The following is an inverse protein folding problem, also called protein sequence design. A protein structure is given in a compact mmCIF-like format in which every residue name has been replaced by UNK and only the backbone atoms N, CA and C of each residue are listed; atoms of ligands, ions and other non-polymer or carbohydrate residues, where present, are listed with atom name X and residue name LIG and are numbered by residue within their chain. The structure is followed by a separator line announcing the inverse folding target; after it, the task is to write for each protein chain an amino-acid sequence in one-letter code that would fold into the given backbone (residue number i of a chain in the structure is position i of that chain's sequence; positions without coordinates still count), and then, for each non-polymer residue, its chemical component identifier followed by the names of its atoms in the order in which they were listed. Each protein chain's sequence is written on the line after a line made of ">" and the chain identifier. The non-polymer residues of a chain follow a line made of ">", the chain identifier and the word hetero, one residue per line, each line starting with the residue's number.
data_IF_637317298791
#
_entry.id   IF_637317298791
#
_cell.length_a   1.000
_cell.length_b   1.000
_cell.length_c   1.000
_cell.angle_alpha   90.00
_cell.angle_beta   90.00
_cell.angle_gamma   90.00
#
_symmetry.space_group_name_H-M   'P 1'
#
loop_
_entity.id
_entity.type
_entity.pdbx_description
1 polymer ?
#
# COMPACT_ATOMS: atom_id res chain seq x y z
N UNK A 1 -6.89 -33.29 -2.02
CA UNK A 1 -6.18 -32.13 -1.42
C UNK A 1 -7.33 -31.19 -1.51
N UNK A 2 -8.06 -30.99 -0.30
CA UNK A 2 -8.34 -29.32 -0.46
C UNK A 2 -7.52 -28.04 -0.73
N UNK A 3 -7.95 -27.34 -1.73
CA UNK A 3 -6.79 -26.06 -1.70
C UNK A 3 -7.30 -24.99 -0.53
N UNK A 4 -6.19 -24.51 -0.66
CA UNK A 4 -6.05 -23.40 0.82
C UNK A 4 -7.08 -22.75 0.24
N UNK A 5 -7.62 -21.62 0.66
CA UNK A 5 -8.55 -20.06 0.53
C UNK A 5 -8.19 -19.20 0.92
N UNK A 6 -7.44 -18.24 0.92
CA UNK A 6 -6.84 -16.99 1.62
C UNK A 6 -7.67 -15.52 1.04
N UNK A 7 -8.36 -15.09 1.89
CA UNK A 7 -8.94 -13.70 1.55
C UNK A 7 -8.11 -12.96 2.04
N UNK A 8 -7.65 -12.05 1.18
CA UNK A 8 -6.59 -10.82 1.17
C UNK A 8 -7.46 -9.09 0.45
N UNK A 9 -7.24 -8.49 1.38
CA UNK A 9 -7.33 -7.17 1.50
C UNK A 9 -6.82 -6.37 1.37
N UNK A 10 -6.41 -5.24 0.77
CA UNK A 10 -5.68 -3.52 0.58
C UNK A 10 -6.38 -2.89 0.04
N UNK A 11 -6.35 -1.65 0.61
CA UNK A 11 -7.42 -0.28 0.00
C UNK A 11 -6.41 0.54 -0.33
N UNK A 12 -4.92 0.52 -0.86
CA UNK A 12 -4.47 1.90 -1.21
C UNK A 12 -3.22 0.61 -2.30
N UNK A 13 -3.18 1.76 -3.49
CA UNK A 13 -1.97 1.22 -4.35
C UNK A 13 -0.94 0.43 -3.23
N UNK A 14 0.05 1.13 -2.77
CA UNK A 14 1.08 -0.04 -1.61
C UNK A 14 0.70 -1.03 -1.33
N UNK A 15 -0.74 -1.01 -0.71
CA UNK A 15 -1.10 -2.19 -0.33
C UNK A 15 -0.94 -2.93 -1.54
N UNK A 16 -1.73 -3.35 -2.48
CA UNK A 16 -1.85 -3.66 -3.80
C UNK A 16 -0.25 -4.39 -4.08
N UNK A 17 0.71 -3.35 -4.27
CA UNK A 17 2.14 -3.69 -4.81
C UNK A 17 2.50 -4.81 -3.55
N UNK A 18 2.45 -4.47 -2.56
CA UNK A 18 2.74 -5.81 -1.24
C UNK A 18 2.05 -7.00 -1.04
N UNK A 19 0.43 -6.95 -1.44
CA UNK A 19 -0.20 -8.32 -1.64
C UNK A 19 0.21 -8.86 -2.81
N UNK A 20 0.39 -8.43 -3.62
CA UNK A 20 1.25 -9.00 -5.11
C UNK A 20 2.29 -10.09 -4.74
N UNK A 21 3.25 -8.80 -4.05
CA UNK A 21 4.47 -9.96 -3.79
C UNK A 21 3.96 -11.12 -2.72
N UNK A 22 3.34 -10.74 -1.75
CA UNK A 22 3.00 -11.99 -0.53
C UNK A 22 2.30 -13.13 -1.13
N UNK A 23 1.05 -12.46 -2.06
CA UNK A 23 1.00 -13.81 -3.51
C UNK A 23 1.77 -14.83 -3.92
N UNK A 24 2.83 -13.84 -4.28
CA UNK A 24 3.67 -14.54 -5.29
C UNK A 24 4.71 -15.83 -4.77
N UNK A 25 4.93 -15.25 -3.22
CA UNK A 25 5.69 -15.90 -2.19
C UNK A 25 4.81 -16.47 -1.88
N UNK A 26 3.80 -16.79 -1.79
CA UNK A 26 2.83 -17.73 -1.18
C UNK A 26 2.56 -19.16 -2.08
N UNK A 27 2.66 -18.30 -3.02
CA UNK A 27 2.69 -19.67 -4.39
C UNK A 27 3.87 -20.28 -4.93
N UNK A 28 5.12 -19.78 -4.29
CA UNK A 28 6.02 -20.45 -4.48
C UNK A 28 6.32 -21.60 -3.04
N UNK A 29 5.61 -21.26 -2.11
CA UNK A 29 5.50 -22.37 -0.90
C UNK A 29 4.43 -23.49 -1.25
N UNK A 30 3.31 -22.96 -1.63
CA UNK A 30 1.44 -23.71 -2.11
C UNK A 30 1.01 -23.24 -2.95
N UNK A 31 1.62 -23.97 -4.60
CA UNK A 31 0.98 -23.31 -5.53
C UNK A 31 -0.04 -23.36 -6.21
N UNK A 32 -1.15 -24.33 -5.25
CA UNK A 32 -2.64 -24.26 -5.39
C UNK A 32 -3.59 -23.26 -4.78
N UNK A 33 -2.61 -23.02 -3.79
CA UNK A 33 -3.46 -21.14 -2.65
C UNK A 33 -4.31 -20.73 -3.69
N UNK A 34 -6.03 -20.81 -3.65
CA UNK A 34 -6.60 -19.60 -4.21
C UNK A 34 -7.00 -18.65 -3.43
N UNK A 35 -6.75 -17.52 -4.00
CA UNK A 35 -6.31 -16.18 -3.57
C UNK A 35 -8.20 -15.44 -3.69
N UNK A 36 -8.80 -14.88 -3.24
CA UNK A 36 -10.17 -14.05 -3.19
C UNK A 36 -9.80 -12.77 -2.65
N UNK A 37 -10.61 -11.49 -2.80
CA UNK A 37 -10.69 -10.27 -1.82
C UNK A 37 -10.65 -8.77 -2.71
N UNK A 38 -10.08 -8.18 -1.92
CA UNK A 38 -10.02 -6.59 -2.20
C UNK A 38 -8.75 -6.24 -2.63
N UNK A 39 -8.49 -6.09 -3.86
CA UNK A 39 -7.06 -5.60 -4.40
C UNK A 39 -7.07 -4.50 -5.58
N UNK A 40 -5.77 -4.16 -5.96
CA UNK A 40 -5.83 -3.82 -7.69
C UNK A 40 -5.72 -4.80 -8.52
N UNK A 41 -4.85 -4.12 -9.59
CA UNK A 41 -4.66 -4.36 -10.73
C UNK A 41 -2.89 -5.88 -10.66
N UNK A 42 -2.10 -5.37 -9.33
CA UNK A 42 -1.10 -6.03 -9.30
C UNK A 42 -1.55 -7.76 -8.71
N UNK A 43 -2.35 -7.44 -7.66
CA UNK A 43 -2.92 -8.69 -6.92
C UNK A 43 -3.68 -9.66 -8.18
N UNK A 44 -4.56 -9.08 -9.18
CA UNK A 44 -5.28 -9.64 -10.15
C UNK A 44 -4.43 -10.10 -10.94
N UNK A 45 -2.87 -9.75 -11.76
CA UNK A 45 -2.60 -10.16 -11.69
C UNK A 45 -1.53 -11.40 -11.63
N UNK A 46 -1.14 -11.06 -10.21
CA UNK A 46 -1.02 -12.50 -9.37
C UNK A 46 -2.08 -13.54 -9.31
N UNK A 47 -3.45 -13.41 -9.48
CA UNK A 47 -4.46 -14.45 -9.39
C UNK A 47 -5.63 -13.97 -8.61
N UNK A 48 -5.55 -12.79 -8.28
CA UNK A 48 -6.50 -12.58 -6.83
C UNK A 48 -7.89 -12.48 -7.89
N UNK A 49 -8.72 -13.42 -7.50
CA UNK A 49 -10.15 -13.49 -7.77
C UNK A 49 -10.92 -12.00 -6.77
N UNK A 50 -10.51 -10.94 -7.97
CA UNK A 50 -11.71 -9.67 -7.49
C UNK A 50 -12.65 -9.75 -6.66
N UNK A 51 -13.03 -9.53 -5.36
CA UNK A 51 -14.57 -9.11 -5.16
C UNK A 51 -15.28 -8.14 -5.11
N UNK A 52 -13.91 -6.67 -4.98
CA UNK A 52 -13.90 -5.38 -4.88
C UNK A 52 -12.52 -5.11 -5.18
N UNK A 53 -12.24 -4.00 -6.47
CA UNK A 53 -11.24 -3.50 -6.89
C UNK A 53 -11.13 -1.57 -5.82
N UNK A 54 -9.55 -2.03 -5.76
CA UNK A 54 -9.27 -0.93 -4.63
C UNK A 54 -9.67 0.66 -4.93
N UNK A 55 -9.74 1.18 -6.32
CA UNK A 55 -10.12 2.17 -7.21
C UNK A 55 -11.59 2.49 -6.32
N UNK A 56 -12.44 1.69 -6.07
CA UNK A 56 -13.62 1.87 -5.37
C UNK A 56 -13.30 2.36 -3.86
N UNK A 57 -12.59 2.01 -3.12
CA UNK A 57 -12.31 2.34 -2.09
C UNK A 57 -11.02 3.54 -1.71
N UNK A 58 -10.07 3.97 -2.71
CA UNK A 58 -9.29 5.08 -2.54
C UNK A 58 -10.19 6.52 -2.70
N UNK A 59 -10.79 6.71 -1.29
CA UNK A 59 -11.24 8.00 -1.14
C UNK A 59 -10.91 8.68 -0.13
N UNK A 60 -10.18 10.11 -0.76
CA UNK A 60 -9.17 10.55 0.00
C UNK A 60 -10.18 12.37 0.95
N UNK A 61 -9.71 11.92 1.50
CA UNK A 61 -10.63 13.65 2.70
C UNK A 61 -11.38 13.35 3.40
N UNK A 62 -11.46 13.64 4.60
CA UNK A 62 -12.66 13.67 5.37
C UNK A 62 -14.26 14.13 4.62
N UNK A 63 -14.13 15.05 3.83
CA UNK A 63 -15.79 15.78 3.48
C UNK A 63 -15.84 14.44 2.14
N UNK A 64 -14.56 13.70 1.20
CA UNK A 64 -15.09 12.73 0.26
C UNK A 64 -15.28 11.61 1.00
N UNK A 65 -14.96 11.07 2.41
CA UNK A 65 -15.21 9.71 2.88
C UNK A 65 -16.87 10.13 3.51
N UNK A 66 -17.17 11.05 4.24
CA UNK A 66 -18.61 11.32 4.45
C UNK A 66 -19.37 11.37 3.33
N UNK A 67 -19.35 12.09 1.77
CA UNK A 67 -19.57 12.25 0.94
C UNK A 67 -19.98 10.19 0.39
N UNK A 68 -18.96 9.54 0.51
CA UNK A 68 -19.17 8.27 -0.26
C UNK A 68 -18.97 6.84 1.30
N UNK A 69 -19.27 7.80 2.03
CA UNK A 69 -20.22 6.63 3.10
C UNK A 69 -20.54 5.60 3.15
N UNK A 70 -21.83 5.75 2.67
CA UNK A 70 -23.15 4.66 2.21
C UNK A 70 -22.32 3.93 0.87
N UNK A 71 -21.11 3.86 0.03
CA UNK A 71 -20.85 3.22 -0.98
C UNK A 71 -19.57 2.50 -0.01
N UNK A 72 -18.65 3.05 0.88
CA UNK A 72 -17.63 2.36 1.49
C UNK A 72 -18.60 0.99 2.62
N UNK A 73 -19.62 1.64 3.46
CA UNK A 73 -20.42 0.73 3.85
C UNK A 73 -20.92 0.02 3.19
N UNK A 74 -21.29 0.27 2.08
CA UNK A 74 -21.66 -0.98 1.37
C UNK A 74 -20.79 -2.11 0.63
N UNK A 75 -19.27 -1.61 0.50
CA UNK A 75 -18.23 -2.35 0.18
C UNK A 75 -18.04 -3.30 1.74
N UNK A 76 -17.85 -2.68 2.27
CA UNK A 76 -17.84 -3.20 4.27
C UNK A 76 -18.67 -4.62 4.12
N UNK A 77 -19.84 -4.34 4.07
CA UNK A 77 -20.87 -5.51 3.99
C UNK A 77 -20.53 -6.56 3.38
N UNK A 78 -20.67 -6.22 1.90
CA UNK A 78 -20.38 -7.19 0.89
C UNK A 78 -18.87 -8.10 1.16
N UNK A 79 -18.15 -7.06 1.38
CA UNK A 79 -16.33 -8.40 2.02
C UNK A 79 -17.30 -9.02 2.70
N UNK A 80 -17.62 -8.95 4.12
CA UNK A 80 -17.87 -9.88 5.20
C UNK A 80 -18.95 -10.58 4.61
N UNK A 81 -20.01 -10.64 4.24
CA UNK A 81 -20.83 -11.90 3.47
C UNK A 81 -20.13 -12.62 2.67
N UNK A 82 -19.27 -12.15 1.66
CA UNK A 82 -18.52 -12.91 0.79
C UNK A 82 -17.31 -13.81 1.74
N UNK A 83 -16.61 -13.18 2.79
CA UNK A 83 -15.58 -14.04 3.31
C UNK A 83 -16.68 -15.06 4.08
N UNK A 84 -17.89 -15.02 4.37
CA UNK A 84 -19.38 -16.05 5.54
C UNK A 84 -19.11 -17.05 4.31
N UNK A 85 -19.42 -16.72 2.98
CA UNK A 85 -19.90 -17.55 2.19
C UNK A 85 -18.80 -18.58 1.41
N UNK A 86 -17.58 -17.65 1.70
CA UNK A 86 -16.31 -18.44 0.80
C UNK A 86 -15.36 -19.23 2.16
N UNK A 87 -15.94 -19.04 3.49
CA UNK A 87 -15.39 -19.56 4.48
C UNK A 87 -13.33 -19.90 4.13
N UNK A 88 -12.81 -18.77 4.03
CA UNK A 88 -11.19 -18.75 3.71
C UNK A 88 -10.64 -19.52 4.93
N UNK A 89 -9.68 -20.28 4.56
CA UNK A 89 -8.81 -20.37 5.72
C UNK A 89 -7.93 -19.88 6.17
N UNK A 90 -7.54 -18.39 5.94
CA UNK A 90 -7.36 -17.25 6.14
C UNK A 90 -7.83 -16.51 5.55
N UNK A 91 -7.49 -15.00 6.58
CA UNK A 91 -8.06 -13.82 6.42
C UNK A 91 -6.57 -12.94 6.57
N UNK A 92 -6.14 -12.10 5.40
CA UNK A 92 -5.16 -11.61 5.55
C UNK A 92 -5.30 -9.70 5.46
N UNK A 93 -5.57 -9.02 6.30
CA UNK A 93 -5.21 -7.37 6.30
C UNK A 93 -3.71 -6.82 6.24
N UNK A 94 -3.91 -5.93 5.27
CA UNK A 94 -2.76 -5.13 4.35
C UNK A 94 -3.13 -3.88 4.75
N UNK A 95 -2.21 -3.27 5.90
CA UNK A 95 -2.95 -1.84 6.24
C UNK A 95 -3.89 -1.39 5.95
N UNK A 96 -4.03 -0.07 5.86
CA UNK A 96 -5.51 0.63 5.41
C UNK A 96 -6.73 0.44 7.09
N UNK A 97 -6.03 0.76 7.99
CA UNK A 97 -6.46 0.55 8.99
C UNK A 97 -8.03 1.17 9.67
N UNK A 98 -8.41 2.49 8.58
CA UNK A 98 -9.74 2.70 9.19
C UNK A 98 -11.21 2.15 8.53
N UNK A 99 -10.78 1.04 7.89
CA UNK A 99 -11.77 -0.07 7.43
C UNK A 99 -10.91 -1.55 7.47
N UNK A 100 -9.36 -1.67 7.61
CA UNK A 100 -9.56 -3.30 8.01
C UNK A 100 -9.45 -3.57 9.80
N UNK A 101 -9.22 -2.60 10.55
CA UNK A 101 -10.08 -2.75 12.11
C UNK A 101 -10.80 -3.12 12.76
N UNK A 102 -12.24 -2.26 11.60
CA UNK A 102 -13.77 -2.71 11.52
C UNK A 102 -13.89 -3.86 11.31
N UNK A 103 -13.16 -4.40 10.39
CA UNK A 103 -13.26 -5.19 9.52
C UNK A 103 -12.88 -6.81 10.55
N UNK A 104 -11.72 -6.81 10.81
CA UNK A 104 -11.01 -7.43 12.13
C UNK A 104 -11.96 -7.97 12.66
N UNK A 105 -12.68 -6.59 13.45
CA UNK A 105 -13.69 -6.79 14.69
C UNK A 105 -14.77 -7.86 14.10
N UNK A 106 -15.52 -7.18 13.23
CA UNK A 106 -16.22 -8.29 12.89
C UNK A 106 -15.87 -9.28 12.82
N UNK A 107 -14.74 -9.81 11.97
CA UNK A 107 -14.58 -11.35 11.85
C UNK A 107 -14.14 -11.82 12.40
N UNK A 108 -13.43 -11.87 13.63
CA UNK A 108 -13.27 -11.90 15.01
C UNK A 108 -14.21 -12.46 15.76
N UNK A 109 -15.17 -11.83 15.73
CA UNK A 109 -16.78 -12.15 16.28
C UNK A 109 -17.58 -13.36 15.40
N UNK A 110 -16.95 -13.51 14.12
CA UNK A 110 -17.59 -15.06 13.20
C UNK A 110 -16.38 -16.06 13.23
N UNK A 111 -15.59 -16.05 14.46
CA UNK A 111 -14.19 -16.98 14.23
C UNK A 111 -13.25 -16.94 13.12
N UNK A 112 -13.05 -16.13 12.55
CA UNK A 112 -11.83 -16.13 11.50
C UNK A 112 -10.68 -16.35 11.79
N UNK A 113 -9.76 -16.62 11.21
CA UNK A 113 -8.46 -16.56 11.47
C UNK A 113 -7.95 -15.50 10.80
N UNK A 114 -7.21 -14.60 11.00
CA UNK A 114 -7.15 -13.07 10.90
C UNK A 114 -5.21 -12.76 11.08
N UNK A 115 -4.60 -12.70 10.04
CA UNK A 115 -3.59 -12.14 10.05
C UNK A 115 -3.44 -10.23 9.34
N UNK A 116 -2.97 -9.43 10.26
CA UNK A 116 -2.82 -8.43 9.86
C UNK A 116 -1.28 -8.13 9.39
N UNK A 117 -0.79 -7.65 8.10
CA UNK A 117 0.27 -7.91 7.52
C UNK A 117 0.32 -6.12 7.15
N UNK A 118 1.67 -5.24 7.47
CA UNK A 118 1.77 -4.49 7.11
C UNK A 118 0.70 -3.23 8.68
N UNK A 119 1.15 -3.29 9.54
CA UNK A 119 0.62 -2.51 10.77
C UNK A 119 0.65 -1.15 11.02
N UNK A 120 -0.46 -0.46 10.59
CA UNK A 120 -0.75 0.81 11.50
C UNK A 120 0.30 1.33 12.36
N UNK A 121 0.19 2.58 11.89
CA UNK A 121 1.53 3.26 12.53
C UNK A 121 0.94 3.63 13.82
N UNK A 122 0.71 3.01 14.52
CA UNK A 122 -0.34 3.40 15.69
C UNK A 122 0.90 3.79 16.87
N UNK A 123 1.54 3.96 16.61
CA UNK A 123 3.55 4.46 17.84
C UNK A 123 3.03 6.11 17.55
N UNK A 124 2.59 6.06 16.11
CA UNK A 124 2.78 7.97 15.96
C UNK A 124 1.11 8.46 16.27
N UNK A 125 -0.05 7.42 16.05
CA UNK A 125 -1.39 8.56 16.27
C UNK A 125 -2.01 7.15 16.54
N UNK A 126 -3.04 7.70 17.51
CA UNK A 126 -4.11 6.65 17.87
C UNK A 126 -3.42 5.24 18.64
N UNK A 127 -2.69 5.45 19.83
CA UNK A 127 -2.09 4.21 20.16
C UNK A 127 -3.17 3.19 20.51
N UNK A 128 -4.20 3.31 20.71
CA UNK A 128 -5.51 2.65 21.64
C UNK A 128 -5.92 1.73 20.68
N UNK A 129 -5.48 1.98 18.93
CA UNK A 129 -5.22 1.00 17.82
C UNK A 129 -5.13 -0.78 18.09
N UNK A 130 -3.73 -0.27 18.99
CA UNK A 130 -2.52 -1.26 19.27
C UNK A 130 -3.60 -2.47 20.23
N UNK A 131 -4.11 -2.36 20.79
CA UNK A 131 -5.02 -3.13 21.29
C UNK A 131 -6.58 -3.79 20.80
N UNK A 132 -6.71 -3.16 19.60
CA UNK A 132 -7.26 -3.64 18.22
C UNK A 132 -6.73 -4.75 17.93
N UNK A 133 -5.73 -4.29 17.48
CA UNK A 133 -4.69 -5.42 16.66
C UNK A 133 -4.51 -6.95 17.49
N UNK A 134 -4.13 -6.64 18.61
CA UNK A 134 -3.86 -7.31 19.97
C UNK A 134 -4.94 -8.59 20.29
N UNK A 135 -6.58 -7.62 20.22
CA UNK A 135 -7.62 -9.06 20.55
C UNK A 135 -8.35 -9.34 19.16
N UNK A 136 -7.79 -8.58 18.06
CA UNK A 136 -8.97 -9.19 16.77
C UNK A 136 -7.88 -9.94 16.30
N UNK A 137 -6.43 -10.06 15.35
CA UNK A 137 -5.67 -10.47 14.86
C UNK A 137 -5.06 -11.61 15.78
N UNK A 138 -5.17 -12.62 14.98
CA UNK A 138 -4.29 -13.76 15.28
C UNK A 138 -2.66 -14.26 15.52
N UNK A 139 -2.10 -12.94 14.06
CA UNK A 139 -1.28 -12.70 13.62
C UNK A 139 -0.80 -11.61 13.43
N UNK A 140 0.19 -10.95 13.94
CA UNK A 140 0.40 -9.55 13.35
C UNK A 140 2.10 -9.26 12.75
N UNK A 141 2.25 -8.88 11.47
CA UNK A 141 3.21 -8.94 10.57
C UNK A 141 4.12 -7.58 10.48
N UNK A 142 4.60 -7.12 10.86
CA UNK A 142 5.45 -5.76 10.96
C UNK A 142 6.64 -5.61 9.52
N UNK A 143 6.97 -4.30 9.16
CA UNK A 143 7.70 -4.09 8.27
C UNK A 143 8.64 -3.25 8.58
N UNK A 144 8.40 -2.50 10.22
CA UNK A 144 9.18 -1.53 10.47
C UNK A 144 10.26 -2.07 11.56
N UNK A 145 11.59 -2.10 11.64
CA UNK A 145 12.46 -2.37 12.33
C UNK A 145 11.90 -2.42 14.11
N UNK A 146 11.69 -1.35 14.17
CA UNK A 146 11.12 -0.38 15.66
C UNK A 146 10.80 -1.30 16.21
N UNK A 147 9.58 -1.36 15.17
CA UNK A 147 8.01 -1.44 15.79
C UNK A 147 7.65 -2.83 16.76
N UNK A 148 8.38 -3.45 16.62
CA UNK A 148 8.63 -5.31 17.16
C UNK A 148 8.86 -4.66 18.58
N UNK A 149 9.73 -3.85 18.83
CA UNK A 149 10.01 -3.51 20.36
C UNK A 149 8.60 -2.71 21.01
N UNK A 150 8.39 -1.92 20.44
CA UNK A 150 7.77 -0.89 20.94
C UNK A 150 6.20 -1.52 21.25
N UNK A 151 5.94 -2.90 20.49
CA UNK A 151 4.89 -3.34 20.53
C UNK A 151 4.99 -4.51 21.86
N UNK A 152 5.94 -5.03 21.91
CA UNK A 152 6.93 -5.86 23.06
C UNK A 152 6.97 -5.15 24.40
N UNK A 153 7.19 -3.94 24.40
CA UNK A 153 6.70 -3.08 25.49
C UNK A 153 5.08 -2.66 26.02
N UNK A 154 4.53 -3.52 24.83
CA UNK A 154 2.86 -3.38 25.27
C UNK A 154 2.72 -4.67 25.71
N UNK A 155 3.37 -5.64 25.78
CA UNK A 155 2.59 -7.18 25.73
C UNK A 155 2.42 -7.82 24.59
N UNK A 156 2.50 -7.03 23.73
CA UNK A 156 1.69 -7.46 21.92
C UNK A 156 3.00 -8.31 21.40
N UNK A 157 2.88 -9.09 21.04
CA UNK A 157 3.76 -10.08 19.90
C UNK A 157 3.29 -9.53 18.53
N UNK A 158 4.54 -9.13 18.07
CA UNK A 158 4.69 -8.91 16.55
C UNK A 158 5.79 -9.72 15.83
N UNK A 159 5.55 -10.29 14.68
CA UNK A 159 6.49 -10.86 13.88
C UNK A 159 7.20 -9.39 13.06
N UNK A 160 8.56 -9.23 13.32
CA UNK A 160 9.07 -8.26 12.25
C UNK A 160 9.63 -9.12 10.82
N UNK A 161 9.05 -9.15 9.72
CA UNK A 161 9.30 -9.74 8.85
C UNK A 161 10.18 -8.91 7.68
N UNK A 162 10.78 -7.61 7.64
CA UNK A 162 11.63 -6.97 7.12
C UNK A 162 10.59 -6.25 6.20
N UNK A 163 11.50 -5.27 5.68
CA UNK A 163 10.58 -4.44 4.72
C UNK A 163 10.68 -4.80 3.03
N UNK A 164 9.34 -5.20 3.00
CA UNK A 164 9.01 -5.78 1.00
C UNK A 164 10.18 -5.06 -0.17
N UNK A 165 10.64 -3.65 0.31
CA UNK A 165 11.55 -2.83 -0.91
C UNK A 165 13.13 -3.14 -0.31
N UNK A 166 13.67 -4.00 0.88
CA UNK A 166 14.80 -3.65 1.28
C UNK A 166 15.54 -4.93 0.00
N UNK A 167 14.98 -6.10 -0.82
CA UNK A 167 15.16 -6.66 -2.29
C UNK A 167 15.78 -5.67 -3.19
N UNK A 168 15.05 -4.74 -2.94
CA UNK A 168 15.79 -3.61 -4.40
C UNK A 168 17.15 -2.64 -3.95
N UNK A 169 18.07 -3.37 -2.60
CA UNK A 169 18.83 -2.62 -2.44
C UNK A 169 20.02 -3.17 -3.05
N UNK A 170 20.12 -4.07 -3.98
CA UNK A 170 20.42 -5.33 -4.56
C UNK A 170 20.89 -4.37 -6.13
N UNK A 171 19.81 -3.58 -6.72
CA UNK A 171 19.93 -2.71 -7.86
C UNK A 171 21.18 -2.17 -7.84
N UNK A 172 22.04 -2.19 -8.84
CA UNK A 172 23.24 -1.36 -8.91
C UNK A 172 22.80 -0.15 -10.20
N UNK A 173 23.02 0.59 -9.81
CA UNK A 173 22.65 2.40 -10.23
C UNK A 173 23.74 2.61 -10.51
N UNK A 174 23.85 2.72 -12.26
CA UNK A 174 25.29 3.74 -12.48
C UNK A 174 24.12 4.80 -13.47
N UNK A 175 25.41 6.25 -13.03
CA UNK A 175 24.81 7.09 -13.25
C UNK A 175 25.10 7.47 -14.76
N UNK A 176 26.20 6.99 -15.21
CA UNK A 176 26.01 7.39 -16.54
C UNK A 176 24.92 6.62 -17.79
N UNK A 177 24.48 5.41 -17.53
CA UNK A 177 23.26 4.92 -17.87
C UNK A 177 21.84 5.99 -17.52
N UNK A 178 21.81 6.09 -16.47
CA UNK A 178 20.78 6.71 -16.46
C UNK A 178 20.49 8.33 -17.02
N UNK A 179 21.56 9.02 -17.25
CA UNK A 179 22.02 10.18 -17.48
C UNK A 179 21.67 9.89 -19.04
N UNK A 180 22.32 9.70 -20.01
CA UNK A 180 21.97 8.60 -21.03
C UNK A 180 20.88 8.69 -21.47
N UNK A 181 19.95 7.63 -20.98
CA UNK A 181 18.39 7.38 -21.29
C UNK A 181 17.56 8.43 -21.13
N UNK A 182 17.97 9.78 -20.08
CA UNK A 182 17.27 10.66 -19.91
C UNK A 182 17.75 11.90 -20.28
N UNK A 183 18.61 11.51 -21.48
CA UNK A 183 18.81 12.82 -21.72
C UNK A 183 19.05 13.94 -21.13
N UNK A 184 20.40 13.42 -19.88
CA UNK A 184 20.21 14.32 -19.30
C UNK A 184 22.15 14.96 -18.89
N UNK A 185 22.69 15.72 -19.33
CA UNK A 185 23.80 16.15 -19.22
C UNK A 185 24.71 15.86 -18.34
N UNK A 186 25.90 15.10 -18.31
CA UNK A 186 26.14 14.16 -17.30
C UNK A 186 27.41 14.67 -16.08
N UNK A 187 27.46 15.96 -16.57
CA UNK A 187 27.96 17.04 -15.22
C UNK A 187 26.70 17.85 -14.50
N UNK A 188 25.65 17.81 -14.67
CA UNK A 188 24.61 18.51 -14.33
C UNK A 188 23.89 17.68 -12.89
N UNK A 189 23.91 18.48 -12.08
CA UNK A 189 23.40 18.10 -10.61
C UNK A 189 21.82 17.89 -10.94
N UNK A 190 21.61 16.72 -10.44
CA UNK A 190 20.16 16.04 -10.45
C UNK A 190 19.06 16.37 -9.38
N UNK A 191 18.10 17.49 -9.31
CA UNK A 191 16.91 17.38 -8.41
C UNK A 191 15.90 16.56 -8.98
N UNK A 192 15.60 15.84 -7.76
CA UNK A 192 14.37 14.93 -8.32
C UNK A 192 12.79 15.69 -7.11
N UNK A 193 12.31 15.79 -8.21
CA UNK A 193 10.67 16.42 -8.23
C UNK A 193 9.48 14.68 -7.23
N UNK A 194 9.24 15.18 -5.88
CA UNK A 194 8.33 14.17 -5.66
C UNK A 194 7.09 14.44 -4.93
N UNK A 195 6.09 15.19 -5.92
CA UNK A 195 5.06 15.95 -5.41
C UNK A 195 3.95 15.23 -5.12
N UNK A 196 4.16 13.72 -5.15
CA UNK A 196 2.95 13.17 -4.18
C UNK A 196 2.63 11.86 -5.31
N UNK A 197 1.89 11.18 -4.29
CA UNK A 197 1.55 9.58 -5.23
C UNK A 197 -0.12 9.67 -5.63
N UNK A 198 -0.53 11.09 -5.09
CA UNK A 198 -1.90 11.15 -5.37
C UNK A 198 -2.09 12.64 -5.92
N UNK A 199 -3.46 12.23 -7.10
CA UNK A 199 -3.70 13.34 -7.86
C UNK A 199 -4.07 14.78 -6.90
N UNK A 200 -4.26 14.57 -5.80
CA UNK A 200 -4.88 15.73 -5.18
C UNK A 200 -3.75 16.34 -4.61
N UNK A 201 -2.63 15.75 -4.10
CA UNK A 201 -1.73 15.57 -3.72
C UNK A 201 -0.48 16.41 -4.87
N UNK A 202 -0.72 16.00 -5.77
CA UNK A 202 0.04 16.59 -6.94
C UNK A 202 -0.59 18.01 -7.44
N UNK A 203 -1.92 18.37 -7.71
CA UNK A 203 -2.61 19.32 -7.70
C UNK A 203 -2.25 20.52 -7.02
N UNK A 204 -1.74 20.07 -5.41
CA UNK A 204 -1.59 20.96 -4.57
C UNK A 204 -0.16 21.39 -4.65
N UNK A 205 0.84 20.54 -4.85
CA UNK A 205 2.05 21.00 -4.60
C UNK A 205 2.80 21.46 -6.43
N UNK A 206 2.06 20.84 -7.40
CA UNK A 206 2.54 21.34 -8.74
C UNK A 206 3.37 22.73 -8.87
N UNK A 207 2.48 23.64 -8.90
CA UNK A 207 2.54 25.20 -8.83
C UNK A 207 3.70 25.83 -7.88
N UNK A 208 3.87 25.12 -6.93
CA UNK A 208 4.82 25.49 -5.86
C UNK A 208 6.23 24.97 -6.59
N UNK A 209 6.30 23.88 -6.91
CA UNK A 209 7.68 22.41 -7.46
C UNK A 209 7.93 24.09 -9.23
N UNK A 210 6.83 23.97 -9.99
CA UNK A 210 7.23 24.68 -10.96
C UNK A 210 7.53 26.07 -10.87
N UNK A 211 7.28 26.91 -9.58
CA UNK A 211 8.07 27.87 -9.47
C UNK A 211 9.64 27.87 -8.95
N UNK A 212 9.70 26.55 -7.57
CA UNK A 212 10.86 26.17 -7.88
C UNK A 212 11.91 26.17 -8.72
N UNK A 213 11.41 25.63 -9.69
CA UNK A 213 12.17 25.07 -10.75
C UNK A 213 12.41 26.43 -11.62
N UNK A 214 11.82 27.30 -11.73
CA UNK A 214 12.08 28.65 -12.53
C UNK A 214 12.67 29.45 -11.84
N UNK A 215 13.00 29.78 -10.18
CA UNK A 215 13.84 30.44 -9.67
C UNK A 215 15.25 29.56 -9.53
N UNK A 216 15.53 28.26 -9.61
CA UNK A 216 16.30 27.60 -9.32
C UNK A 216 17.33 27.50 -10.75
N UNK A 217 16.22 27.34 -11.72
CA UNK A 217 16.93 27.31 -13.74
C UNK A 217 17.83 28.92 -13.57
N UNK A 218 16.79 29.81 -12.84
CA UNK A 218 17.82 31.12 -13.39
C UNK A 218 18.86 31.40 -12.63
N UNK A 219 19.01 30.79 -11.51
CA UNK A 219 20.43 30.94 -10.49
C UNK A 219 21.20 30.11 -10.94
N UNK A 220 21.21 28.61 -11.32
CA UNK A 220 21.67 27.26 -11.77
C UNK A 220 21.55 27.36 -12.77
N UNK A 221 23.08 26.91 -13.91
CA UNK A 221 23.19 26.83 -15.07
C UNK A 221 23.13 24.95 -15.53
N UNK A 222 23.68 24.64 -14.06
CA UNK A 222 23.78 23.40 -14.10
C UNK A 222 23.18 22.20 -13.12
N UNK A 223 21.73 22.73 -13.30
CA UNK A 223 20.28 22.05 -12.77
C UNK A 223 19.48 21.12 -13.99
N UNK A 224 19.35 19.75 -13.79
CA UNK A 224 18.49 19.05 -14.15
C UNK A 224 17.24 18.37 -13.63
N UNK A 225 15.97 18.89 -13.94
CA UNK A 225 15.39 18.36 -12.83
C UNK A 225 14.41 16.95 -13.20
N UNK A 226 13.56 16.19 -12.45
CA UNK A 226 13.32 15.41 -13.07
C UNK A 226 11.85 14.77 -12.07
N UNK A 227 10.89 14.83 -12.60
CA UNK A 227 9.62 14.37 -11.51
C UNK A 227 9.37 13.22 -11.39
N UNK A 228 9.09 12.55 -10.66
CA UNK A 228 8.94 11.04 -10.38
C UNK A 228 7.59 10.93 -9.84
N UNK A 229 6.43 10.81 -10.24
CA UNK A 229 5.02 10.41 -10.10
C UNK A 229 4.79 9.23 -10.25
N UNK A 230 3.64 8.09 -9.26
CA UNK A 230 3.25 6.98 -9.38
C UNK A 230 3.07 7.05 -10.65
N UNK A 231 3.13 5.61 -11.50
CA UNK A 231 2.92 5.50 -12.71
C UNK A 231 1.20 5.21 -12.94
N UNK A 232 0.31 5.08 -12.27
CA UNK A 232 -1.13 5.47 -12.65
C UNK A 232 -2.19 7.03 -13.10
N UNK A 233 -0.68 7.96 -12.93
CA UNK A 233 -1.44 9.42 -13.19
C UNK A 233 -0.54 9.25 -14.77
N UNK A 234 -1.08 8.95 -15.50
CA UNK A 234 -0.16 9.25 -16.98
C UNK A 234 -0.04 10.91 -17.17
N UNK A 235 1.16 11.58 -17.31
CA UNK A 235 1.75 12.46 -17.34
C UNK A 235 0.38 12.86 -18.61
N UNK A 236 -0.41 14.13 -18.77
CA UNK A 236 -0.59 14.99 -19.96
C UNK A 236 0.87 15.12 -20.43
N UNK A 237 1.46 14.68 -21.47
CA UNK A 237 2.56 15.03 -22.07
C UNK A 237 2.02 16.46 -22.42
N UNK A 238 2.74 17.01 -22.30
CA UNK A 238 2.68 18.76 -22.69
C UNK A 238 4.13 18.30 -23.25
N UNK A 239 3.95 18.21 -24.97
CA UNK A 239 4.60 18.80 -26.06
C UNK A 239 4.97 20.15 -26.41
N UNK A 240 6.05 20.65 -25.63
CA UNK A 240 6.51 21.97 -26.00
C UNK A 240 8.49 22.01 -26.04
#
# INVERSE_FOLDING_TARGET
>A
MNREKIFIISGEDSGDLHGAKLMESIKKINPHTEFFGVGGNRMQSEGLQLTEHIKNLNIIGIFEVVKHYSRIKKIFNNTVEEIKKLRPNKVILIDYPGFNLRLAKKLYALNFDITYFILPQVWAWKESRSKMLEQYCKKLISIIPFEKNWFSQRGIDVHYAGHPLSDLSNLTFDRYTFCQKHSIPEKNKIIVLMPGSRSIEIKRHWKIFEKTVEILQHQHKNLSFISVSYTHLRAHETNS
#
